data_IF_365673177029
#
_entry.id   IF_365673177029
#
_cell.length_a   1.000
_cell.length_b   1.000
_cell.length_c   1.000
_cell.angle_alpha   90.00
_cell.angle_beta   90.00
_cell.angle_gamma   90.00
#
_symmetry.space_group_name_H-M   'P 1'
#
loop_
_entity.id
_entity.type
_entity.pdbx_description
1 polymer ?
#
# COMPACT_ATOMS: atom_id res chain seq x y z
N UNK A 1 -4.65 -7.58 -1.53
CA UNK A 1 -3.91 -6.90 -2.85
C UNK A 1 -5.07 -6.52 -3.68
N UNK A 2 -5.32 -7.12 -4.07
CA UNK A 2 -6.42 -6.67 -5.34
C UNK A 2 -7.86 -5.42 -4.65
N UNK A 3 -8.25 -6.22 -3.46
CA UNK A 3 -9.20 -5.34 -3.17
C UNK A 3 -8.76 -4.42 -2.76
N UNK A 4 -7.57 -3.75 -2.24
CA UNK A 4 -6.55 -2.96 -1.99
C UNK A 4 -6.48 -2.13 -3.43
N UNK A 5 -6.25 -2.06 -4.35
CA UNK A 5 -6.32 -1.97 -5.82
C UNK A 5 -7.43 -1.07 -5.75
N UNK A 6 -8.53 -2.05 -5.64
CA UNK A 6 -9.76 -1.19 -5.80
C UNK A 6 -10.19 -0.54 -5.46
N UNK A 7 -10.13 -0.49 -4.03
CA UNK A 7 -10.39 0.91 -3.04
C UNK A 7 -9.51 1.72 -3.77
N UNK A 8 -8.39 2.01 -3.68
CA UNK A 8 -7.10 2.88 -4.37
C UNK A 8 -7.50 3.84 -5.16
N UNK A 9 -8.16 2.54 -6.18
CA UNK A 9 -8.34 3.57 -7.69
C UNK A 9 -9.96 3.85 -7.34
N UNK A 10 -11.08 3.25 -7.37
CA UNK A 10 -12.40 3.39 -7.07
C UNK A 10 -12.81 4.35 -5.78
N UNK A 11 -12.35 4.51 -4.93
CA UNK A 11 -12.91 4.79 -4.19
C UNK A 11 -11.64 5.99 -3.61
N UNK A 12 -10.46 5.88 -3.73
CA UNK A 12 -9.97 7.20 -3.60
C UNK A 12 -8.92 7.94 -4.47
N UNK A 13 -9.74 7.01 -5.41
CA UNK A 13 -9.52 8.22 -6.81
C UNK A 13 -10.32 9.33 -7.23
N UNK A 14 -11.26 9.52 -6.80
CA UNK A 14 -12.67 11.00 -6.38
C UNK A 14 -11.96 11.79 -5.47
N UNK A 15 -12.00 10.65 -4.15
CA UNK A 15 -11.60 11.38 -2.89
C UNK A 15 -10.92 12.11 -2.61
N UNK A 16 -9.36 11.77 -3.55
CA UNK A 16 -7.86 12.17 -3.40
C UNK A 16 -7.50 12.86 -4.31
N UNK A 17 -7.57 12.28 -5.47
CA UNK A 17 -6.67 12.18 -6.73
C UNK A 17 -7.34 13.28 -7.32
N UNK A 18 -8.82 13.54 -7.35
CA UNK A 18 -9.06 14.27 -8.35
C UNK A 18 -9.51 15.86 -7.72
N UNK A 19 -9.57 15.93 -6.10
CA UNK A 19 -9.46 16.91 -5.67
C UNK A 19 -7.73 17.71 -5.59
N UNK A 20 -6.76 16.84 -5.77
CA UNK A 20 -5.55 17.15 -6.26
C UNK A 20 -5.27 18.28 -6.91
N UNK A 21 -6.09 17.43 -8.44
CA UNK A 21 -5.60 18.09 -9.50
C UNK A 21 -6.89 19.35 -9.85
N UNK A 22 -7.44 19.46 -8.52
CA UNK A 22 -8.35 20.76 -8.63
C UNK A 22 -7.96 22.09 -8.12
N UNK A 23 -7.14 21.52 -6.85
CA UNK A 23 -6.81 23.10 -5.51
C UNK A 23 -5.01 22.93 -5.62
N UNK A 24 -4.63 22.25 -6.42
CA UNK A 24 -2.84 22.08 -6.52
C UNK A 24 -2.95 23.65 -7.11
N UNK A 25 -1.92 24.55 -7.05
CA UNK A 25 -1.78 25.99 -7.41
C UNK A 25 -1.08 25.71 -8.92
N UNK A 26 0.02 25.10 -9.31
CA UNK A 26 0.73 24.97 -10.96
C UNK A 26 0.84 23.61 -10.99
N UNK A 27 0.45 23.59 -12.46
CA UNK A 27 0.60 22.28 -13.46
C UNK A 27 1.95 21.19 -13.16
N UNK A 28 2.76 21.68 -12.60
CA UNK A 28 4.28 20.85 -12.13
C UNK A 28 3.49 20.40 -10.68
N UNK A 29 2.88 20.82 -9.79
CA UNK A 29 2.29 20.32 -8.47
C UNK A 29 1.77 19.13 -8.82
N UNK A 30 0.69 19.09 -9.48
CA UNK A 30 0.21 18.40 -10.03
C UNK A 30 -0.01 17.17 -10.69
N UNK A 31 1.37 17.46 -11.75
CA UNK A 31 1.82 16.46 -12.23
C UNK A 31 2.27 15.46 -11.17
N UNK A 32 3.11 16.18 -10.45
CA UNK A 32 4.42 15.34 -9.33
C UNK A 32 3.11 14.71 -8.27
N UNK A 33 1.83 15.07 -7.91
CA UNK A 33 0.78 14.41 -7.38
C UNK A 33 0.27 13.57 -8.09
N UNK A 34 -0.20 13.38 -9.54
CA UNK A 34 -0.22 12.34 -10.55
C UNK A 34 0.64 11.51 -10.74
N UNK A 35 2.25 11.71 -10.33
CA UNK A 35 3.13 10.56 -10.58
C UNK A 35 2.58 9.76 -8.95
N UNK A 36 2.86 11.04 -8.31
CA UNK A 36 3.03 10.05 -6.84
C UNK A 36 1.45 9.48 -6.73
N UNK A 37 0.51 9.47 -7.06
CA UNK A 37 -1.16 8.76 -7.21
C UNK A 37 -0.76 7.53 -8.19
N UNK A 38 -0.51 7.60 -8.57
CA UNK A 38 -0.02 6.38 -9.69
C UNK A 38 0.97 5.59 -9.75
N UNK A 39 2.27 6.17 -8.73
CA UNK A 39 3.44 5.16 -8.43
C UNK A 39 2.56 4.40 -7.68
N UNK A 40 1.82 4.39 -6.25
CA UNK A 40 1.05 3.73 -5.50
C UNK A 40 0.03 2.86 -6.02
N UNK A 41 -0.73 3.18 -7.38
CA UNK A 41 -1.20 1.98 -8.21
C UNK A 41 0.02 1.15 -9.00
N UNK A 42 0.73 1.68 -9.07
CA UNK A 42 1.85 0.87 -9.43
C UNK A 42 2.10 -0.56 -8.54
N UNK A 43 2.92 0.11 -7.08
CA UNK A 43 2.92 -0.66 -6.22
C UNK A 43 2.49 -1.26 -5.71
N UNK A 44 0.98 -1.16 -5.69
CA UNK A 44 -0.20 -2.22 -5.40
C UNK A 44 -0.53 -3.36 -6.34
N UNK A 45 0.03 -2.94 -7.28
CA UNK A 45 -0.28 -3.80 -8.75
C UNK A 45 0.65 -4.76 -8.77
N UNK A 46 2.16 -4.41 -8.13
CA UNK A 46 3.07 -5.12 -7.82
C UNK A 46 3.13 -5.95 -6.98
N UNK A 47 2.60 -5.68 -5.52
CA UNK A 47 2.64 -6.55 -4.47
C UNK A 47 1.63 -7.82 -4.72
N UNK A 48 0.45 -7.29 -5.83
CA UNK A 48 -0.58 -7.94 -5.64
C UNK A 48 -0.11 -9.08 -6.87
N UNK A 49 0.73 -8.82 -7.61
CA UNK A 49 1.44 -10.21 -8.76
C UNK A 49 2.45 -10.98 -7.98
N UNK A 50 3.68 -10.17 -7.05
CA UNK A 50 4.18 -10.75 -6.17
C UNK A 50 3.75 -11.88 -5.17
N UNK A 51 2.64 -11.45 -4.56
CA UNK A 51 1.61 -12.42 -3.52
C UNK A 51 1.28 -13.69 -4.23
N UNK A 52 0.48 -13.44 -5.42
CA UNK A 52 0.02 -14.44 -6.30
C UNK A 52 1.21 -15.06 -6.48
N UNK A 53 2.65 -15.01 -6.93
CA UNK A 53 3.62 -15.59 -7.47
C UNK A 53 3.75 -16.00 -5.86
N UNK A 54 4.02 -15.57 -4.96
CA UNK A 54 4.51 -16.46 -3.63
C UNK A 54 3.85 -17.44 -3.14
N UNK A 55 2.39 -17.69 -3.42
CA UNK A 55 1.11 -18.34 -3.28
C UNK A 55 1.83 -19.62 -3.62
N UNK A 56 2.22 -19.54 -4.72
CA UNK A 56 2.52 -20.77 -5.54
C UNK A 56 4.31 -21.40 -5.77
N UNK A 57 5.15 -20.27 -5.26
CA UNK A 57 6.31 -20.27 -5.22
C UNK A 57 7.16 -19.93 -4.13
N UNK A 58 7.23 -20.28 -2.83
CA UNK A 58 7.54 -19.72 -1.38
C UNK A 58 8.91 -19.35 -1.97
N UNK A 59 9.10 -17.90 -1.25
CA UNK A 59 10.12 -17.50 -1.76
C UNK A 59 10.56 -16.77 0.00
N UNK A 60 10.71 -16.63 0.25
CA UNK A 60 11.33 -16.33 1.52
C UNK A 60 12.10 -14.93 1.43
N UNK A 61 13.19 -14.60 0.68
CA UNK A 61 13.68 -13.21 0.42
C UNK A 61 12.92 -12.27 -0.38
N UNK A 62 12.06 -13.00 -1.05
CA UNK A 62 10.92 -12.08 -1.90
C UNK A 62 9.96 -11.63 -0.68
N UNK A 63 9.30 -12.68 -0.09
CA UNK A 63 8.65 -12.21 1.27
C UNK A 63 8.59 -10.90 2.04
N UNK A 64 10.11 -11.54 2.35
CA UNK A 64 10.24 -10.47 3.69
C UNK A 64 11.09 -9.25 2.65
N UNK A 65 11.20 -8.84 1.36
CA UNK A 65 11.35 -7.29 1.35
C UNK A 65 9.82 -6.96 0.98
N UNK A 66 9.08 -7.32 0.29
CA UNK A 66 7.37 -7.26 0.10
C UNK A 66 6.54 -7.21 1.44
N UNK A 67 6.82 -7.53 2.63
CA UNK A 67 6.14 -7.79 4.04
C UNK A 67 7.20 -6.40 4.71
N UNK A 68 8.36 -5.88 4.15
CA UNK A 68 9.01 -4.65 4.48
C UNK A 68 8.87 -3.42 3.96
N UNK A 69 8.42 -3.64 3.23
CA UNK A 69 7.59 -2.16 1.80
C UNK A 69 6.57 -1.99 2.54
N UNK A 70 5.62 -3.36 2.96
CA UNK A 70 4.44 -2.60 3.43
C UNK A 70 4.42 -2.26 4.71
N UNK A 71 5.37 -2.83 5.35
CA UNK A 71 5.35 -2.03 6.55
C UNK A 71 5.56 -0.97 6.99
N UNK A 72 6.15 -0.51 5.89
CA UNK A 72 7.06 1.46 5.53
C UNK A 72 5.88 2.03 5.80
N UNK A 73 5.16 1.07 4.50
CA UNK A 73 3.74 2.40 4.16
C UNK A 73 2.71 2.36 5.37
N UNK A 74 2.50 1.02 6.72
CA UNK A 74 1.77 1.30 7.60
C UNK A 74 2.44 2.33 8.51
N UNK A 75 4.05 2.38 8.37
CA UNK A 75 4.28 3.29 9.08
C UNK A 75 4.35 4.79 9.05
N UNK A 76 4.13 4.63 7.36
CA UNK A 76 3.79 6.05 7.13
C UNK A 76 2.62 6.86 7.16
N UNK A 77 1.49 5.46 7.20
CA UNK A 77 0.23 6.64 7.12
C UNK A 77 -0.22 6.93 8.84
N UNK A 78 0.59 5.26 9.81
CA UNK A 78 0.41 5.98 11.00
C UNK A 78 1.30 7.17 12.02
N UNK A 79 2.36 7.40 11.02
CA UNK A 79 3.12 8.50 11.41
C UNK A 79 2.31 10.06 11.16
N UNK A 80 1.89 10.37 9.99
CA UNK A 80 0.85 11.38 9.50
C UNK A 80 -0.38 11.41 10.18
N UNK A 81 -1.20 10.16 10.23
CA UNK A 81 -2.54 10.07 10.79
C UNK A 81 -2.15 10.65 12.33
N UNK A 82 -1.11 10.30 13.17
CA UNK A 82 -1.04 10.80 14.28
C UNK A 82 -0.41 12.50 14.47
N UNK A 83 0.35 12.25 13.79
CA UNK A 83 1.50 13.94 14.16
C UNK A 83 0.03 14.93 13.39
N UNK A 84 -0.57 14.78 11.94
CA UNK A 84 -1.26 15.48 11.34
C UNK A 84 -2.59 15.51 11.43
N UNK A 85 -3.48 14.39 12.14
CA UNK A 85 -4.61 14.25 12.17
C UNK A 85 -4.72 14.06 13.62
N UNK A 86 -3.89 13.91 14.50
CA UNK A 86 -4.25 13.75 15.78
C UNK A 86 -4.90 12.10 16.30
N UNK A 87 -5.39 11.14 15.18
CA UNK A 87 -5.27 9.68 15.25
C UNK A 87 -5.20 8.79 13.72
N UNK A 88 -4.73 7.66 14.39
CA UNK A 88 -4.62 6.64 13.44
C UNK A 88 -5.59 6.38 12.48
N UNK A 89 -6.45 6.47 13.11
CA UNK A 89 -8.25 6.59 11.71
C UNK A 89 -8.96 6.84 10.97
N UNK A 90 -8.83 7.97 10.60
CA UNK A 90 -8.73 8.72 9.32
C UNK A 90 -8.09 8.12 8.18
N UNK A 91 -6.71 7.64 8.44
CA UNK A 91 -6.14 6.87 7.32
C UNK A 91 -5.88 5.45 7.73
N UNK A 92 -7.36 4.60 7.97
CA UNK A 92 -6.89 3.68 8.73
C UNK A 92 -6.39 2.03 7.34
N UNK A 93 -5.96 2.72 6.33
CA UNK A 93 -4.80 2.20 5.74
C UNK A 93 -3.25 1.05 5.60
N UNK A 94 -3.28 1.28 7.26
CA UNK A 94 -2.08 1.13 8.15
C UNK A 94 -2.47 -0.47 8.49
N UNK A 95 -3.78 -1.04 8.59
CA UNK A 95 -4.13 -2.15 9.24
C UNK A 95 -3.95 -3.22 8.15
N UNK A 96 -4.39 -2.53 6.87
CA UNK A 96 -3.79 -3.86 5.75
C UNK A 96 -2.90 -4.07 5.84
N UNK A 97 -1.47 -3.45 5.45
CA UNK A 97 -0.44 -2.63 5.61
C UNK A 97 0.28 -3.63 6.66
N UNK A 98 -0.59 -4.04 7.72
CA UNK A 98 0.16 -4.58 8.69
C UNK A 98 -0.32 -6.04 8.88
N UNK A 99 -1.57 -6.26 8.57
CA UNK A 99 -2.34 -7.59 8.24
C UNK A 99 -1.80 -8.22 7.10
N UNK A 100 -1.55 -7.75 5.50
CA UNK A 100 -1.14 -8.52 4.47
C UNK A 100 0.02 -9.09 4.78
N UNK A 101 1.38 -8.51 5.39
CA UNK A 101 2.80 -8.63 5.98
C UNK A 101 2.74 -10.28 6.99
N UNK A 102 1.99 -10.37 7.61
CA UNK A 102 2.10 -11.18 8.58
C UNK A 102 1.31 -12.26 8.47
N UNK A 103 0.19 -12.30 7.67
CA UNK A 103 -0.47 -13.38 6.96
C UNK A 103 0.64 -14.65 6.01
N UNK A 104 1.37 -13.20 5.05
CA UNK A 104 2.49 -13.43 4.12
C UNK A 104 3.51 -14.53 4.74
N UNK A 105 3.92 -13.51 5.75
CA UNK A 105 5.25 -14.40 6.35
C UNK A 105 4.75 -15.90 7.33
N UNK A 106 3.77 -15.89 7.79
CA UNK A 106 3.31 -17.02 8.65
C UNK A 106 3.03 -18.06 7.39
N UNK A 107 2.52 -17.98 6.55
CA UNK A 107 2.77 -18.22 5.15
C UNK A 107 3.20 -19.38 4.53
N UNK A 108 4.35 -18.38 4.20
CA UNK A 108 5.60 -18.87 3.85
C UNK A 108 6.54 -19.57 4.96
N UNK A 109 6.72 -19.45 6.05
CA UNK A 109 7.21 -19.64 7.42
C UNK A 109 6.31 -21.27 7.42
N UNK A 110 5.33 -21.70 7.56
CA UNK A 110 4.58 -23.01 7.46
C UNK A 110 5.30 -23.71 6.19
N UNK A 111 5.04 -23.15 5.28
CA UNK A 111 5.62 -24.07 4.14
C UNK A 111 6.79 -24.60 4.23
N UNK A 112 7.82 -23.60 4.90
CA UNK A 112 9.30 -24.42 4.95
C UNK A 112 9.39 -25.36 6.13
N UNK A 113 8.53 -25.05 7.33
CA UNK A 113 8.81 -26.49 8.18
C UNK A 113 7.78 -27.77 7.41
N UNK A 114 6.53 -27.64 6.44
CA UNK A 114 6.08 -28.69 5.87
C UNK A 114 6.60 -28.93 5.04
#
# INVERSE_FOLDING_TARGET
MTLTIGAHVLGGGPEYHAVYQQVLPTPHLSSMAAVLWHAVTISLAVFAAALIWLARNPSPPLAYAISAMQIGWAALFLFYGLTMLGSPWPMAQWTIFIIIPLLTLYGVRKRRVA
#
